data_IF_057145336408
#
_entry.id   IF_057145336408
#
_cell.length_a   1.000
_cell.length_b   1.000
_cell.length_c   1.000
_cell.angle_alpha   90.00
_cell.angle_beta   90.00
_cell.angle_gamma   90.00
#
_symmetry.space_group_name_H-M   'P 1'
#
loop_
_entity.id
_entity.type
_entity.pdbx_description
1 polymer ?
#
# COMPACT_ATOMS: atom_id res chain seq x y z
N UNK A 1 7.13 12.61 -15.67
CA UNK A 1 7.06 10.97 -15.66
C UNK A 1 6.57 10.83 -14.11
N UNK A 2 6.55 11.08 -13.01
CA UNK A 2 6.86 10.76 -11.23
C UNK A 2 4.72 11.31 -11.25
N UNK A 3 4.41 12.46 -11.47
CA UNK A 3 3.07 12.48 -11.33
C UNK A 3 2.41 11.52 -11.98
N UNK A 4 2.72 11.35 -13.46
CA UNK A 4 1.98 10.20 -14.16
C UNK A 4 1.92 8.74 -13.26
N UNK A 5 3.28 8.48 -12.85
CA UNK A 5 3.15 7.04 -11.78
C UNK A 5 2.54 7.51 -10.77
N UNK A 6 2.36 9.00 -10.13
CA UNK A 6 1.84 8.45 -8.61
C UNK A 6 0.04 8.10 -9.09
N UNK A 7 -0.11 8.82 -10.38
CA UNK A 7 -1.74 9.15 -10.66
C UNK A 7 -2.25 7.44 -10.66
N UNK A 8 -1.55 7.22 -11.65
CA UNK A 8 -1.91 5.99 -12.35
C UNK A 8 -1.84 4.86 -10.90
N UNK A 9 -0.49 4.61 -10.44
CA UNK A 9 -0.63 3.85 -8.72
C UNK A 9 -1.52 4.39 -7.66
N UNK A 10 -2.07 5.72 -7.89
CA UNK A 10 -3.13 5.92 -6.91
C UNK A 10 -4.77 5.82 -7.42
N UNK A 11 -4.84 5.45 -8.81
CA UNK A 11 -6.21 5.16 -9.19
C UNK A 11 -6.06 4.14 -8.78
N UNK A 12 -4.85 3.15 -9.40
CA UNK A 12 -5.11 1.16 -8.88
C UNK A 12 -5.23 1.27 -7.82
N UNK A 13 -4.42 1.71 -6.67
CA UNK A 13 -5.04 1.23 -5.30
C UNK A 13 -6.54 1.87 -5.05
N UNK A 14 -6.92 2.89 -5.75
CA UNK A 14 -8.58 3.22 -5.46
C UNK A 14 -9.76 2.20 -5.68
N UNK A 15 -9.13 1.94 -6.93
CA UNK A 15 -9.87 0.45 -7.57
C UNK A 15 -9.45 -0.70 -6.76
N UNK A 16 -8.61 -1.35 -6.31
CA UNK A 16 -7.87 -2.14 -5.45
C UNK A 16 -8.74 -2.36 -3.89
N UNK A 17 -8.94 -1.21 -3.70
CA UNK A 17 -8.56 -1.37 -1.69
C UNK A 17 -9.83 -0.65 -1.54
N UNK A 18 -10.77 -0.55 -0.60
CA UNK A 18 -11.63 -0.30 0.09
C UNK A 18 -11.34 0.78 1.29
N UNK A 19 -12.22 1.95 1.12
CA UNK A 19 -11.82 3.21 1.88
C UNK A 19 -10.06 3.42 1.88
N UNK A 20 -8.95 3.62 0.86
CA UNK A 20 -7.74 3.88 0.45
C UNK A 20 -7.30 4.74 0.92
N UNK A 21 -8.48 6.14 1.44
CA UNK A 21 -7.44 7.21 2.26
C UNK A 21 -6.21 7.69 1.67
N UNK A 22 -6.22 7.36 -0.20
CA UNK A 22 -5.77 8.36 -0.97
C UNK A 22 -5.87 9.77 -1.45
N UNK A 23 -5.42 11.00 -0.96
CA UNK A 23 -5.97 12.05 -1.99
C UNK A 23 -4.57 12.45 -3.11
N UNK A 24 -4.92 13.30 -3.74
CA UNK A 24 -4.02 13.47 -4.34
C UNK A 24 -2.92 14.47 -4.19
N UNK A 25 -1.50 14.75 -4.58
CA UNK A 25 -0.85 15.88 -3.80
C UNK A 25 -1.26 16.98 -4.98
N UNK A 26 -0.82 18.42 -3.73
CA UNK A 26 -1.03 19.70 -4.58
C UNK A 26 -0.20 19.78 -5.66
N UNK A 27 -1.17 20.45 -6.62
CA UNK A 27 -0.49 20.97 -8.02
C UNK A 27 0.26 22.23 -7.59
N UNK A 28 1.84 22.46 -7.56
CA UNK A 28 2.63 23.33 -6.93
C UNK A 28 3.23 23.78 -8.26
N UNK A 29 3.03 23.39 -9.60
CA UNK A 29 3.44 24.03 -10.97
C UNK A 29 3.38 25.42 -11.52
N UNK A 30 2.16 25.78 -11.10
CA UNK A 30 1.53 27.52 -10.88
C UNK A 30 2.63 28.05 -10.07
N UNK A 31 2.69 27.63 -8.86
CA UNK A 31 3.48 28.75 -8.22
C UNK A 31 4.89 28.73 -8.48
N UNK A 32 5.15 27.38 -8.77
CA UNK A 32 7.07 27.34 -8.93
C UNK A 32 7.34 27.65 -10.71
N UNK A 33 6.25 28.04 -11.65
CA UNK A 33 6.32 28.64 -12.69
C UNK A 33 6.38 30.14 -12.61
N UNK A 34 5.41 30.65 -11.53
CA UNK A 34 5.08 32.15 -11.07
C UNK A 34 6.99 32.49 -10.41
N UNK A 35 7.06 31.38 -9.50
CA UNK A 35 8.46 32.09 -8.67
C UNK A 35 10.14 31.97 -9.82
N UNK A 36 9.61 30.86 -10.73
CA UNK A 36 10.62 31.04 -11.91
C UNK A 36 10.65 32.03 -12.65
N UNK A 37 9.26 32.87 -12.98
CA UNK A 37 9.38 33.97 -14.26
C UNK A 37 9.98 35.34 -12.91
N UNK A 38 9.70 35.03 -11.94
CA UNK A 38 10.23 36.31 -10.99
C UNK A 38 11.72 36.43 -10.95
N UNK A 39 12.15 35.24 -11.32
CA UNK A 39 14.22 35.21 -11.18
C UNK A 39 14.40 36.53 -12.74
N UNK A 40 13.83 36.45 -13.64
CA UNK A 40 13.95 37.27 -14.57
C UNK A 40 13.92 38.93 -14.15
N UNK A 41 13.20 39.40 -13.21
CA UNK A 41 13.15 40.54 -12.71
C UNK A 41 14.73 41.25 -12.12
N UNK A 42 14.75 42.57 -12.45
CA UNK A 42 15.72 43.41 -12.11
C UNK A 42 15.88 42.68 -11.05
N UNK A 43 17.21 42.57 -10.34
CA UNK A 43 17.58 42.18 -8.68
C UNK A 43 18.99 41.88 -8.78
N UNK A 44 20.32 42.45 -7.76
CA UNK A 44 21.34 42.04 -7.78
C UNK A 44 21.51 40.69 -7.69
N UNK A 45 23.10 40.14 -7.96
CA UNK A 45 23.11 38.90 -7.94
C UNK A 45 23.30 37.89 -6.78
N UNK A 46 22.96 38.75 -5.48
CA UNK A 46 22.62 38.12 -4.28
C UNK A 46 21.48 37.43 -4.16
N UNK A 47 20.74 38.64 -4.25
CA UNK A 47 19.13 38.44 -4.40
C UNK A 47 18.65 37.49 -5.31
N UNK A 48 19.12 37.05 -6.64
CA UNK A 48 18.88 36.08 -7.53
C UNK A 48 19.39 34.86 -7.09
N UNK A 49 20.27 34.64 -6.49
CA UNK A 49 21.33 33.47 -5.94
C UNK A 49 20.06 32.92 -4.55
N UNK A 50 19.38 33.61 -4.20
CA UNK A 50 18.55 33.53 -2.64
C UNK A 50 17.41 33.22 -3.66
N UNK A 51 16.92 33.59 -4.34
CA UNK A 51 15.63 33.21 -4.36
C UNK A 51 15.81 31.90 -5.69
N UNK A 52 16.82 31.55 -6.25
CA UNK A 52 17.47 30.30 -7.06
C UNK A 52 17.26 29.42 -5.56
N UNK A 53 17.71 29.39 -5.38
CA UNK A 53 17.94 28.34 -3.73
C UNK A 53 16.69 27.71 -3.22
N UNK A 54 15.69 29.34 -3.07
CA UNK A 54 14.48 28.66 -2.64
C UNK A 54 13.57 28.42 -4.09
N UNK A 55 13.66 28.10 -4.60
CA UNK A 55 13.36 27.79 -6.33
C UNK A 55 13.51 26.10 -6.13
N UNK A 56 14.39 25.92 -5.70
CA UNK A 56 15.02 24.55 -5.85
C UNK A 56 14.61 23.88 -4.27
N UNK A 57 14.54 23.97 -3.06
CA UNK A 57 13.97 23.74 -2.07
C UNK A 57 12.29 23.43 -2.43
N UNK A 58 11.54 24.53 -2.98
CA UNK A 58 10.52 24.46 -3.04
C UNK A 58 10.11 23.49 -4.08
N UNK A 59 10.82 23.10 -5.50
CA UNK A 59 10.69 22.08 -6.61
C UNK A 59 11.09 21.08 -5.44
N UNK A 60 11.95 20.55 -5.27
CA UNK A 60 12.82 19.48 -4.16
C UNK A 60 11.49 18.89 -3.11
N UNK A 61 10.81 20.17 -2.37
CA UNK A 61 9.17 19.80 -1.41
C UNK A 61 8.23 18.99 -2.40
N UNK A 62 7.84 19.47 -3.32
CA UNK A 62 6.90 19.17 -4.08
C UNK A 62 6.94 18.13 -4.71
N UNK A 63 8.21 17.94 -4.96
CA UNK A 63 8.68 16.09 -5.85
C UNK A 63 8.76 15.33 -4.47
N UNK A 64 8.81 15.76 -3.17
CA UNK A 64 9.06 14.90 -2.61
C UNK A 64 7.42 14.06 -2.00
N UNK A 65 6.21 15.15 -1.99
CA UNK A 65 5.36 15.19 -1.65
C UNK A 65 4.41 14.24 -2.66
N UNK A 66 4.95 14.61 -3.97
CA UNK A 66 4.51 13.41 -5.21
C UNK A 66 5.08 12.19 -5.12
N UNK A 67 6.19 11.61 -4.63
CA UNK A 67 6.84 10.31 -4.05
C UNK A 67 6.22 9.89 -2.76
N UNK A 68 5.89 10.37 -1.87
CA UNK A 68 5.72 10.29 -0.53
C UNK A 68 3.87 9.91 -0.89
N UNK A 69 3.15 10.23 -1.84
CA UNK A 69 1.98 9.89 -2.29
C UNK A 69 1.95 8.74 -3.05
N UNK A 70 3.23 8.39 -3.93
CA UNK A 70 3.03 7.16 -4.70
C UNK A 70 3.49 6.03 -4.08
N UNK A 71 4.38 5.90 -2.84
CA UNK A 71 4.85 5.52 -2.38
C UNK A 71 3.63 4.72 -1.10
N UNK A 72 2.74 5.70 -0.39
CA UNK A 72 1.53 5.33 0.06
C UNK A 72 0.58 4.35 -0.94
N UNK A 73 0.39 5.14 -1.90
CA UNK A 73 -0.28 4.19 -3.42
C UNK A 73 0.08 2.57 -3.20
N UNK A 74 1.77 2.65 -3.58
CA UNK A 74 2.20 1.15 -3.96
C UNK A 74 2.01 0.37 -2.87
N UNK A 75 2.17 1.16 -1.66
CA UNK A 75 2.36 0.02 -0.31
C UNK A 75 1.22 -0.64 -0.02
N UNK A 76 -0.25 0.18 -0.51
CA UNK A 76 -1.26 -0.75 0.01
C UNK A 76 -1.55 -1.92 -1.48
N UNK A 77 -0.97 -1.54 -2.45
CA UNK A 77 -1.06 -2.53 -2.91
C UNK A 77 -0.45 -3.87 -3.10
N UNK A 78 1.11 -3.63 -2.56
CA UNK A 78 2.00 -4.58 -2.01
C UNK A 78 1.19 -5.55 -0.47
N UNK A 79 1.08 -4.79 0.25
CA UNK A 79 0.22 -5.25 0.93
C UNK A 79 -0.73 -5.96 0.48
N UNK A 80 -1.43 -5.79 0.04
CA UNK A 80 -2.82 -7.16 -0.79
C UNK A 80 -1.92 -8.04 -1.17
N UNK A 81 -1.04 -8.22 -1.92
CA UNK A 81 -0.45 -9.28 -2.32
C UNK A 81 0.28 -10.24 -1.05
N UNK A 82 0.75 -9.41 -0.38
CA UNK A 82 1.88 -9.70 0.80
C UNK A 82 0.26 -10.49 1.26
N UNK A 83 -0.20 -10.29 1.81
CA UNK A 83 -1.42 -10.34 2.60
C UNK A 83 -2.04 -12.39 1.46
N UNK A 84 -1.95 -12.17 0.73
CA UNK A 84 -2.15 -13.49 -0.27
C UNK A 84 -1.24 -14.33 -0.33
N UNK A 85 0.09 -13.93 -0.11
CA UNK A 85 1.39 -14.82 -0.16
C UNK A 85 0.87 -15.41 1.51
N UNK A 86 0.52 -14.53 2.31
CA UNK A 86 0.56 -14.96 3.42
C UNK A 86 -0.31 -16.33 3.98
N UNK A 87 -1.75 -15.74 3.22
CA UNK A 87 -2.77 -16.79 2.95
C UNK A 87 -2.73 -18.31 2.72
N UNK A 88 -1.72 -18.37 1.09
CA UNK A 88 -1.21 -19.27 0.47
C UNK A 88 -0.47 -20.39 1.46
N UNK A 89 0.61 -19.43 1.54
CA UNK A 89 1.20 -20.25 2.65
C UNK A 89 0.60 -21.31 3.83
N UNK A 90 -0.50 -20.31 4.67
CA UNK A 90 -0.91 -20.96 5.64
C UNK A 90 -1.57 -22.31 5.31
N UNK A 91 -2.19 -21.57 3.86
CA UNK A 91 -3.55 -22.83 3.27
C UNK A 91 -2.52 -24.03 3.00
N UNK A 92 -1.22 -23.98 2.58
CA UNK A 92 -0.07 -24.96 2.00
C UNK A 92 -0.27 -25.81 3.68
N UNK A 93 0.13 -24.98 4.96
CA UNK A 93 0.24 -25.63 5.70
C UNK A 93 -0.59 -26.19 6.40
N UNK A 94 -1.93 -25.80 6.45
CA UNK A 94 -3.32 -26.64 6.96
C UNK A 94 -3.35 -27.81 6.00
N UNK A 95 -3.04 -28.14 4.95
CA UNK A 95 -3.13 -29.05 3.93
C UNK A 95 -2.62 -30.18 4.52
N UNK A 96 -1.15 -30.13 4.42
CA UNK A 96 0.20 -30.78 5.17
C UNK A 96 -0.57 -31.36 6.35
N UNK A 97 -1.24 -30.74 7.30
CA UNK A 97 -1.77 -31.16 8.36
C UNK A 97 -3.36 -31.92 8.65
N UNK A 98 -3.73 -32.08 7.08
CA UNK A 98 -4.92 -32.92 6.92
C UNK A 98 -5.96 -31.94 7.89
N UNK A 99 -5.80 -30.87 7.92
CA UNK A 99 -6.93 -29.66 9.13
C UNK A 99 -7.63 -28.64 7.71
N UNK A 100 -7.35 -28.62 6.44
CA UNK A 100 -7.79 -28.07 5.17
C UNK A 100 -9.33 -28.00 5.00
N UNK A 101 -9.77 -29.52 5.76
CA UNK A 101 -10.82 -29.74 5.28
C UNK A 101 -11.92 -29.38 6.50
N UNK A 102 -11.50 -28.88 7.44
CA UNK A 102 -11.98 -28.56 8.77
C UNK A 102 -12.87 -27.53 8.24
N UNK A 103 -14.42 -27.46 8.93
CA UNK A 103 -15.45 -26.53 8.80
C UNK A 103 -15.13 -25.12 8.77
N UNK A 104 -14.17 -25.22 9.89
CA UNK A 104 -13.80 -23.59 10.04
C UNK A 104 -12.76 -23.37 9.29
N UNK A 105 -12.14 -24.33 8.80
CA UNK A 105 -10.61 -23.81 7.89
C UNK A 105 -11.21 -23.24 6.50
N UNK A 106 -12.20 -24.19 6.15
CA UNK A 106 -12.85 -23.88 4.97
C UNK A 106 -13.69 -22.80 4.82
N UNK A 107 -14.27 -22.30 6.43
CA UNK A 107 -15.17 -20.82 6.06
C UNK A 107 -14.28 -19.90 5.98
N UNK A 108 -13.11 -19.75 6.80
CA UNK A 108 -11.97 -18.74 6.57
C UNK A 108 -11.48 -18.71 5.17
N UNK A 109 -10.98 -19.93 4.62
CA UNK A 109 -10.13 -19.94 3.10
C UNK A 109 -11.46 -19.28 2.43
N UNK A 110 -12.82 -19.43 2.52
CA UNK A 110 -13.66 -18.59 1.67
C UNK A 110 -13.59 -17.56 2.07
N UNK A 111 -13.55 -16.69 3.28
CA UNK A 111 -13.97 -15.52 3.30
C UNK A 111 -12.79 -14.66 2.92
N UNK A 112 -11.68 -15.40 3.15
CA UNK A 112 -10.40 -14.51 2.99
C UNK A 112 -10.37 -14.38 1.00
N UNK A 113 -10.59 -15.42 0.95
CA UNK A 113 -10.63 -15.60 -0.81
C UNK A 113 -11.03 -14.54 -1.17
N UNK A 114 -12.43 -14.21 -0.48
CA UNK A 114 -13.86 -13.42 -1.12
C UNK A 114 -12.85 -11.65 -0.96
N UNK A 115 -12.78 -11.25 0.21
CA UNK A 115 -11.81 -10.72 0.45
C UNK A 115 -10.45 -9.98 -0.26
N UNK A 116 -9.49 -10.91 -0.22
CA UNK A 116 -8.67 -10.37 -1.03
C UNK A 116 -8.50 -10.42 -2.69
N UNK A 117 -9.12 -11.59 -3.28
CA UNK A 117 -9.69 -11.45 -4.88
C UNK A 117 -10.39 -10.58 -5.38
N UNK A 118 -11.27 -10.37 -4.94
CA UNK A 118 -12.39 -9.02 -4.77
C UNK A 118 -12.15 -7.85 -4.86
N UNK A 119 -12.32 -6.76 -5.74
CA UNK A 119 -12.57 -5.41 -5.55
C UNK A 119 -13.53 -4.51 -5.32
N UNK A 120 -13.66 -4.00 -4.44
CA UNK A 120 -12.81 -3.65 -3.61
C UNK A 120 -12.49 -4.35 -2.38
N UNK A 121 -11.02 -4.59 -2.10
CA UNK A 121 -10.60 -5.51 -0.83
C UNK A 121 -10.56 -4.58 0.10
N UNK A 122 -11.01 -5.19 1.26
CA UNK A 122 -11.04 -4.62 2.75
C UNK A 122 -9.75 -4.76 3.52
N UNK A 123 -8.77 -4.59 3.51
CA UNK A 123 -7.65 -4.47 4.06
C UNK A 123 -7.24 -5.19 5.68
N UNK A 124 -8.08 -4.80 6.09
CA UNK A 124 -8.57 -4.37 7.34
C UNK A 124 -9.02 -6.27 7.97
N UNK A 125 -10.22 -6.19 7.10
CA UNK A 125 -11.22 -7.12 7.61
C UNK A 125 -9.82 -8.61 6.64
N UNK A 126 -9.54 -8.55 5.71
CA UNK A 126 -8.52 -9.61 5.40
C UNK A 126 -7.67 -9.90 6.39
N UNK A 127 -6.96 -9.01 6.91
CA UNK A 127 -5.65 -9.04 8.18
C UNK A 127 -6.21 -9.73 9.44
N UNK A 128 -7.64 -9.39 9.87
CA UNK A 128 -8.08 -10.05 10.87
C UNK A 128 -8.59 -11.51 10.78
N UNK A 129 -9.37 -11.89 9.68
CA UNK A 129 -9.61 -13.01 8.98
C UNK A 129 -8.27 -13.84 8.56
N UNK A 130 -7.20 -13.28 8.36
CA UNK A 130 -6.12 -13.87 7.83
C UNK A 130 -5.11 -14.46 9.35
N UNK A 131 -5.40 -13.51 10.01
CA UNK A 131 -4.79 -13.21 11.61
C UNK A 131 -5.76 -14.83 12.48
N UNK A 132 -7.02 -15.13 11.88
CA UNK A 132 -7.75 -15.74 12.42
C UNK A 132 -7.60 -17.29 12.08
N UNK A 133 -7.13 -17.68 11.03
CA UNK A 133 -6.73 -18.67 9.83
C UNK A 133 -5.34 -19.04 10.16
N UNK A 134 -4.39 -17.75 10.93
CA UNK A 134 -3.25 -18.30 11.04
C UNK A 134 -3.12 -19.16 12.63
N UNK A 135 -3.84 -18.37 13.30
CA UNK A 135 -4.35 -18.82 14.82
C UNK A 135 -4.51 -20.22 14.73
N UNK A 136 -5.90 -20.72 13.95
CA UNK A 136 -6.78 -22.02 14.01
C UNK A 136 -5.88 -23.32 13.48
N UNK A 137 -4.77 -22.73 12.33
CA UNK A 137 -3.98 -23.81 11.72
C UNK A 137 -2.50 -23.85 12.57
N UNK A 138 -2.31 -22.86 13.40
CA UNK A 138 -1.12 -23.44 14.49
C UNK A 138 -1.36 -24.36 15.58
N UNK A 139 -2.47 -23.84 15.98
CA UNK A 139 -3.63 -24.61 17.63
C UNK A 139 -3.55 -26.25 16.81
N UNK A 140 -3.81 -26.34 15.50
CA UNK A 140 -4.33 -28.20 14.74
C UNK A 140 -2.64 -28.25 14.79
N UNK A 141 -1.71 -27.64 14.46
CA UNK A 141 -0.47 -28.23 14.37
C UNK A 141 0.32 -28.35 15.88
N UNK A 142 -0.05 -28.00 16.54
CA UNK A 142 0.40 -28.68 18.52
C UNK A 142 -0.44 -29.56 18.68
N UNK A 143 -1.61 -29.73 18.41
CA UNK A 143 -2.61 -30.77 18.60
C UNK A 143 -2.33 -32.26 18.33
N UNK A 144 -1.70 -31.94 16.79
CA UNK A 144 -0.78 -33.27 15.77
C UNK A 144 0.60 -33.74 16.69
N UNK A 145 0.85 -32.75 17.57
CA UNK A 145 2.49 -33.45 17.86
C UNK A 145 2.47 -34.17 19.45
N UNK A 146 1.14 -34.21 19.92
CA UNK A 146 1.01 -35.18 21.33
C UNK A 146 0.65 -36.35 20.94
N UNK A 147 0.05 -37.08 19.88
CA UNK A 147 -0.58 -38.47 19.62
C UNK A 147 0.33 -39.47 18.82
N UNK A 148 1.38 -39.34 19.26
CA UNK A 148 2.60 -40.92 19.09
C UNK A 148 2.85 -40.71 20.70
N UNK A 149 2.31 -41.79 21.22
CA UNK A 149 2.97 -42.53 22.13
C UNK A 149 1.97 -43.92 22.55
#
# INVERSE_FOLDING_TARGET
MLRRQEEHARQRAQDLIADPGLAAPQDWLPVLRGRLAALASPAGWPARAAALARLRAAADDAAGEIRAAYERAIGLQDRREELRGRFEAYRAKAIRLGYAEHPDALALDTCIRQLLWTRPCDLGAATRALATYQRLVQAAAGSGTGRSA
#
